data_IF_388328144829
#
_entry.id   IF_388328144829
#
_cell.length_a   1.000
_cell.length_b   1.000
_cell.length_c   1.000
_cell.angle_alpha   90.00
_cell.angle_beta   90.00
_cell.angle_gamma   90.00
#
_symmetry.space_group_name_H-M   'P 1'
#
loop_
_entity.id
_entity.type
_entity.pdbx_description
1 polymer ?
#
# COMPACT_ATOMS: atom_id res chain seq x y z
N UNK A 1 8.35 -14.22 -1.69
CA UNK A 1 7.85 -13.52 -2.85
C UNK A 1 7.66 -13.78 -4.14
N UNK A 2 8.19 -15.71 -4.15
CA UNK A 2 7.91 -16.43 -5.12
C UNK A 2 6.39 -16.56 -5.59
N UNK A 3 5.54 -16.45 -4.80
CA UNK A 3 4.46 -17.12 -4.46
C UNK A 3 3.35 -15.84 -4.84
N UNK A 4 3.56 -14.44 -4.95
CA UNK A 4 3.03 -13.61 -5.57
C UNK A 4 3.73 -13.01 -6.63
N UNK A 5 4.52 -13.57 -7.29
CA UNK A 5 5.49 -13.02 -8.49
C UNK A 5 4.60 -14.08 -9.49
N UNK A 6 4.75 -15.37 -8.87
CA UNK A 6 3.91 -16.45 -9.59
C UNK A 6 2.42 -15.97 -10.46
N UNK A 7 1.66 -15.50 -8.87
CA UNK A 7 0.09 -15.12 -8.91
C UNK A 7 0.24 -13.94 -10.23
N UNK A 8 1.20 -12.79 -10.22
CA UNK A 8 1.51 -11.82 -11.19
C UNK A 8 1.27 -12.55 -12.42
N UNK A 9 2.34 -13.13 -12.35
CA UNK A 9 2.77 -13.77 -14.15
C UNK A 9 1.40 -14.35 -14.65
N UNK A 10 1.03 -14.81 -13.82
CA UNK A 10 -0.58 -15.60 -14.83
C UNK A 10 -1.64 -14.58 -14.36
N UNK A 11 -1.69 -13.73 -13.90
CA UNK A 11 -2.65 -12.32 -13.84
C UNK A 11 -2.36 -11.57 -15.09
N UNK A 12 -1.26 -11.02 -14.84
CA UNK A 12 -0.72 -10.35 -16.69
C UNK A 12 -1.28 -11.27 -17.84
N UNK A 13 -0.49 -12.55 -17.94
CA UNK A 13 -0.80 -13.52 -19.04
C UNK A 13 -2.37 -13.58 -19.47
N UNK A 14 -3.57 -13.78 -17.94
CA UNK A 14 -4.49 -13.76 -18.50
C UNK A 14 -5.63 -12.73 -18.75
N UNK A 15 -4.47 -11.49 -18.91
CA UNK A 15 -5.23 -9.94 -19.59
C UNK A 15 -4.70 -9.39 -20.61
N UNK A 16 -3.49 -10.55 -21.12
CA UNK A 16 -3.24 -10.40 -22.77
C UNK A 16 -2.29 -8.92 -22.62
N UNK A 17 -1.63 -8.58 -21.52
CA UNK A 17 -1.14 -7.65 -21.66
C UNK A 17 0.42 -7.39 -21.07
N UNK A 18 1.14 -7.00 -21.18
CA UNK A 18 2.81 -6.73 -20.38
C UNK A 18 2.82 -6.12 -19.58
N UNK A 19 3.77 -7.42 -18.81
CA UNK A 19 4.00 -7.37 -17.13
C UNK A 19 4.27 -5.68 -16.63
N UNK A 20 4.64 -4.74 -17.66
CA UNK A 20 5.10 -3.32 -17.30
C UNK A 20 4.22 -2.51 -16.90
N UNK A 21 2.92 -2.93 -17.53
CA UNK A 21 2.09 -2.42 -17.96
C UNK A 21 0.12 -2.58 -17.68
N UNK A 22 -0.20 -2.61 -17.07
CA UNK A 22 -1.86 -3.21 -16.75
C UNK A 22 -2.95 -1.81 -17.28
N UNK A 23 -3.46 -1.63 -18.37
CA UNK A 23 -4.62 -1.25 -18.71
C UNK A 23 -5.74 -1.79 -17.56
N UNK A 24 -6.20 -0.54 -17.37
CA UNK A 24 -7.56 -0.65 -16.31
C UNK A 24 -8.96 -1.63 -17.46
N UNK A 25 -8.96 -1.00 -18.53
CA UNK A 25 -9.51 -1.56 -19.50
C UNK A 25 -9.32 -3.08 -19.52
N UNK A 26 -8.22 -3.63 -19.98
CA UNK A 26 -8.02 -4.75 -20.15
C UNK A 26 -8.53 -5.59 -18.88
N UNK A 27 -7.93 -5.12 -17.67
CA UNK A 27 -8.58 -6.02 -16.58
C UNK A 27 -10.50 -6.18 -16.52
N UNK A 28 -11.24 -5.08 -16.93
CA UNK A 28 -12.71 -5.42 -17.29
C UNK A 28 -12.90 -6.12 -18.54
N UNK A 29 -12.19 -6.15 -19.02
CA UNK A 29 -12.80 -7.07 -20.09
C UNK A 29 -12.48 -8.77 -19.90
N UNK A 30 -11.74 -9.11 -19.11
CA UNK A 30 -11.37 -10.47 -18.36
C UNK A 30 -12.77 -10.87 -17.51
N UNK A 31 -12.78 -12.37 -18.00
CA UNK A 31 -14.07 -12.90 -16.48
C UNK A 31 -12.89 -13.57 -15.49
N UNK A 32 -14.03 -13.33 -14.99
CA UNK A 32 -13.61 -13.46 -13.22
C UNK A 32 -13.11 -14.81 -13.23
N UNK A 33 -13.20 -15.59 -14.50
CA UNK A 33 -12.79 -17.31 -14.13
C UNK A 33 -11.26 -17.07 -14.28
N UNK A 34 -11.20 -16.53 -15.40
CA UNK A 34 -9.66 -16.03 -15.68
C UNK A 34 -8.56 -15.47 -14.77
N UNK A 35 -9.35 -14.76 -14.28
CA UNK A 35 -8.49 -14.10 -13.30
C UNK A 35 -8.53 -15.02 -11.74
N UNK A 36 -9.06 -16.13 -11.44
CA UNK A 36 -9.25 -16.75 -10.51
C UNK A 36 -7.96 -18.27 -11.01
N UNK A 37 -7.89 -18.67 -12.62
CA UNK A 37 -7.33 -19.36 -12.80
C UNK A 37 -5.81 -18.43 -12.35
N UNK A 38 -5.49 -17.24 -12.43
CA UNK A 38 -4.33 -17.04 -12.31
C UNK A 38 -3.85 -16.97 -10.37
N UNK A 39 -4.92 -17.50 -10.08
CA UNK A 39 -4.52 -18.06 -8.24
C UNK A 39 -5.32 -17.08 -7.39
N UNK A 40 -6.39 -16.01 -7.90
CA UNK A 40 -6.69 -14.69 -7.18
C UNK A 40 -8.13 -15.55 -6.40
N UNK A 41 -8.38 -14.87 -5.22
CA UNK A 41 -9.46 -15.52 -4.20
C UNK A 41 -10.84 -14.37 -5.29
N UNK A 42 -12.12 -15.05 -5.15
CA UNK A 42 -13.14 -13.94 -5.11
C UNK A 42 -13.43 -12.76 -5.01
N UNK A 43 -12.59 -12.53 -3.60
CA UNK A 43 -12.97 -11.66 -3.12
C UNK A 43 -11.71 -9.99 -3.81
N UNK A 44 -10.37 -10.70 -3.93
CA UNK A 44 -9.54 -10.08 -4.82
C UNK A 44 -9.72 -9.97 -6.27
N UNK A 45 -10.31 -10.95 -7.16
CA UNK A 45 -10.79 -10.67 -7.97
C UNK A 45 -11.99 -9.63 -8.55
N UNK A 46 -13.02 -9.03 -7.38
CA UNK A 46 -13.91 -8.23 -6.88
C UNK A 46 -13.19 -6.68 -6.61
N UNK A 47 -11.69 -6.97 -5.64
CA UNK A 47 -11.43 -5.60 -5.82
C UNK A 47 -10.53 -5.10 -6.67
N UNK A 48 -9.85 -5.91 -7.52
CA UNK A 48 -9.43 -5.37 -8.93
C UNK A 48 -10.45 -4.98 -9.94
N UNK A 49 -11.28 -5.75 -9.85
CA UNK A 49 -12.53 -4.90 -11.14
C UNK A 49 -12.95 -3.79 -10.55
N UNK A 50 -12.92 -3.43 -9.15
CA UNK A 50 -13.44 -2.25 -8.55
C UNK A 50 -12.52 -1.21 -9.09
N UNK A 51 -11.11 -1.72 -8.79
CA UNK A 51 -9.95 -0.56 -9.31
C UNK A 51 -9.99 -0.09 -10.24
N UNK A 52 -10.02 -1.32 -11.38
CA UNK A 52 -9.88 -1.02 -12.31
C UNK A 52 -10.95 -0.09 -12.87
N UNK A 53 -12.51 -0.25 -12.64
CA UNK A 53 -13.59 0.69 -12.48
C UNK A 53 -13.75 2.10 -12.26
N UNK A 54 -12.38 2.11 -11.06
CA UNK A 54 -12.09 3.77 -10.45
C UNK A 54 -11.37 4.31 -11.36
N UNK A 55 -10.05 3.47 -11.89
CA UNK A 55 -9.49 4.29 -13.19
C UNK A 55 -10.32 4.64 -14.19
N UNK A 56 -10.97 3.82 -14.83
CA UNK A 56 -11.77 4.12 -16.25
C UNK A 56 -12.89 5.08 -15.82
N UNK A 57 -13.72 5.49 -14.56
CA UNK A 57 -14.73 6.22 -14.57
C UNK A 57 -14.02 7.80 -14.45
N UNK A 58 -12.84 7.27 -13.95
CA UNK A 58 -12.59 8.63 -13.35
C UNK A 58 -12.09 9.53 -11.98
N UNK A 59 -12.56 8.40 -11.15
CA UNK A 59 -12.82 8.67 -9.73
C UNK A 59 -11.61 8.74 -8.89
N UNK A 60 -10.47 8.34 -9.67
CA UNK A 60 -8.83 8.84 -9.16
C UNK A 60 -8.24 9.19 -9.97
N UNK A 61 -7.22 10.55 -9.66
CA UNK A 61 -6.90 11.02 -10.33
C UNK A 61 -4.84 11.09 -10.35
N UNK A 62 -4.65 9.87 -11.39
CA UNK A 62 -3.06 9.91 -10.97
C UNK A 62 -2.19 10.85 -11.53
N UNK A 63 -2.74 11.57 -12.35
CA UNK A 63 -1.58 12.73 -12.69
C UNK A 63 -1.68 13.87 -11.86
N UNK A 64 -2.72 13.96 -11.03
CA UNK A 64 -2.70 15.16 -10.25
C UNK A 64 -2.09 14.48 -8.84
N UNK A 65 -1.74 13.31 -8.55
CA UNK A 65 -1.39 12.98 -7.15
C UNK A 65 0.42 13.62 -6.37
N UNK A 66 1.17 13.84 -7.07
CA UNK A 66 2.19 14.30 -7.52
C UNK A 66 1.99 15.94 -6.68
N UNK A 67 0.68 16.89 -6.80
CA UNK A 67 0.54 17.93 -6.72
C UNK A 67 -1.05 17.88 -5.11
N UNK A 68 -1.62 16.63 -4.63
CA UNK A 68 -3.08 16.80 -4.17
C UNK A 68 -2.10 16.43 -3.12
N UNK A 69 -2.54 17.03 -1.71
CA UNK A 69 -2.46 16.35 -0.39
C UNK A 69 -2.81 15.14 0.20
N UNK A 70 -1.84 14.61 0.76
CA UNK A 70 -1.81 13.22 1.29
C UNK A 70 -3.45 12.86 1.84
N UNK A 71 -3.96 13.41 2.43
CA UNK A 71 -5.18 13.10 2.89
C UNK A 71 -6.45 13.28 1.36
N UNK A 72 -6.09 13.83 0.53
CA UNK A 72 -6.88 13.71 -0.23
C UNK A 72 -6.55 12.66 -1.25
N UNK A 73 -5.74 12.23 -1.35
CA UNK A 73 -5.25 11.19 -2.38
C UNK A 73 -5.52 9.58 -1.37
N UNK A 74 -5.12 9.69 0.12
CA UNK A 74 -5.73 8.51 1.18
C UNK A 74 -7.42 8.50 0.60
N UNK A 75 -8.04 9.35 0.76
CA UNK A 75 -9.41 9.33 0.46
C UNK A 75 -9.80 8.85 -0.97
N UNK A 76 -9.53 9.47 -1.61
CA UNK A 76 -9.16 8.68 -3.24
C UNK A 76 -8.92 7.07 -3.39
N UNK A 77 -8.08 6.40 -2.99
CA UNK A 77 -7.66 5.36 -2.80
C UNK A 77 -8.58 4.24 -1.77
N UNK A 78 -8.93 4.97 -0.23
CA UNK A 78 -9.98 4.19 0.37
C UNK A 78 -11.58 3.80 0.13
N UNK A 79 -12.06 4.69 -0.90
CA UNK A 79 -12.86 4.85 -1.32
C UNK A 79 -13.54 3.35 -2.58
N UNK A 80 -12.18 3.06 -2.70
CA UNK A 80 -11.73 1.79 -3.24
C UNK A 80 -12.01 0.44 -3.03
N UNK A 81 -12.93 -0.62 -3.22
CA UNK A 81 -13.04 -1.67 -2.24
C UNK A 81 -11.86 -2.38 -2.12
N UNK A 82 -11.24 -2.47 -0.86
CA UNK A 82 -9.93 -3.56 -0.92
C UNK A 82 -8.94 -2.41 -0.13
N UNK A 83 -9.43 -1.34 -0.64
CA UNK A 83 -8.15 -0.56 0.02
C UNK A 83 -8.48 0.05 1.23
N UNK A 84 -7.97 -0.07 2.29
CA UNK A 84 -7.65 0.75 3.59
C UNK A 84 -6.88 1.58 3.41
N UNK A 85 -6.74 2.54 4.69
CA UNK A 85 -6.30 3.63 5.21
C UNK A 85 -4.95 3.25 5.19
N UNK A 86 -4.54 2.00 5.60
CA UNK A 86 -3.10 1.83 5.86
C UNK A 86 -2.24 1.15 4.69
N UNK A 87 -3.15 0.85 3.84
CA UNK A 87 -2.94 0.18 2.30
C UNK A 87 -2.25 1.76 1.13
N UNK A 88 -3.42 2.32 1.93
CA UNK A 88 -3.14 4.19 0.83
C UNK A 88 -1.73 4.64 1.59
N UNK A 89 -1.76 4.92 2.52
CA UNK A 89 -0.50 5.10 3.23
C UNK A 89 0.74 4.74 2.91
N UNK A 90 0.75 2.97 2.53
CA UNK A 90 2.20 2.35 2.01
C UNK A 90 2.32 2.64 0.49
N UNK A 91 1.04 3.09 -0.37
CA UNK A 91 1.34 3.45 -1.84
C UNK A 91 1.72 4.90 -1.63
N UNK A 92 1.51 6.20 -0.91
CA UNK A 92 2.43 7.52 -0.19
C UNK A 92 3.71 7.22 -0.24
N UNK A 93 3.69 6.39 0.57
CA UNK A 93 5.50 6.26 1.35
C UNK A 93 6.06 5.48 0.13
N UNK A 94 5.81 4.27 -0.55
CA UNK A 94 6.50 3.59 -1.29
C UNK A 94 6.48 3.68 -2.63
N UNK A 95 5.25 4.34 -3.56
CA UNK A 95 5.05 4.44 -4.75
C UNK A 95 4.97 6.14 -5.09
N UNK A 96 4.49 7.26 -4.11
CA UNK A 96 4.57 8.57 -4.44
C UNK A 96 5.82 9.54 -3.83
N UNK A 97 6.44 8.23 -2.70
CA UNK A 97 8.09 8.39 -2.06
C UNK A 97 7.47 10.10 -1.48
N UNK A 98 6.12 10.16 -0.80
CA UNK A 98 5.86 10.88 -0.05
C UNK A 98 6.89 11.15 1.54
N UNK A 99 7.72 11.97 2.19
CA UNK A 99 8.41 11.74 3.32
C UNK A 99 7.29 11.69 4.73
N UNK A 100 6.69 12.33 4.60
CA UNK A 100 5.89 12.85 6.06
C UNK A 100 4.51 12.47 6.10
N UNK A 101 4.46 10.98 6.06
CA UNK A 101 3.31 9.80 6.31
C UNK A 101 3.82 9.05 7.66
N UNK A 102 2.84 8.77 8.18
CA UNK A 102 2.83 8.24 9.63
C UNK A 102 1.77 7.57 9.95
N UNK A 103 1.96 5.84 9.30
CA UNK A 103 0.78 5.08 9.25
C UNK A 103 0.85 4.08 10.76
N UNK A 104 -0.17 4.98 11.95
CA UNK A 104 -0.69 4.49 12.69
C UNK A 104 -1.12 3.42 13.38
N UNK A 105 -1.69 2.61 12.00
CA UNK A 105 -2.42 1.51 11.90
C UNK A 105 -1.63 0.33 11.49
N UNK A 106 -0.47 0.33 11.30
CA UNK A 106 1.01 -0.20 10.66
C UNK A 106 2.05 -0.82 12.59
N UNK A 107 0.69 -2.34 12.38
CA UNK A 107 1.63 -3.39 13.79
C UNK A 107 3.08 -3.09 13.99
N UNK A 108 4.18 -3.08 12.85
CA UNK A 108 5.45 -2.72 12.62
C UNK A 108 5.79 -1.34 13.07
N UNK A 109 5.17 -0.55 13.15
CA UNK A 109 5.47 0.85 12.93
C UNK A 109 5.19 0.80 14.79
N UNK A 110 3.90 0.56 15.51
CA UNK A 110 3.90 0.53 16.72
C UNK A 110 4.69 -0.31 17.80
N UNK A 111 5.22 -1.81 17.37
CA UNK A 111 5.96 -2.29 17.83
C UNK A 111 7.31 -1.83 18.13
N UNK A 112 7.84 -1.29 16.45
CA UNK A 112 9.43 -0.53 16.96
C UNK A 112 8.81 0.69 17.49
N UNK A 113 8.17 1.32 17.69
CA UNK A 113 7.97 2.37 18.71
C UNK A 113 8.14 1.68 20.52
N UNK A 114 7.34 0.59 20.22
CA UNK A 114 7.28 0.16 21.66
C UNK A 114 8.76 0.26 22.15
N UNK A 115 9.62 -0.79 21.38
CA UNK A 115 10.79 -1.09 21.59
C UNK A 115 11.62 -0.08 21.60
N UNK A 116 11.75 0.90 20.88
CA UNK A 116 12.91 1.63 21.00
C UNK A 116 12.41 3.05 21.68
N UNK A 117 11.48 3.52 22.59
CA UNK A 117 11.02 4.80 23.02
C UNK A 117 10.18 3.75 24.67
N UNK A 118 9.67 2.79 23.94
CA UNK A 118 8.93 1.89 25.75
C UNK A 118 9.27 1.06 26.21
N UNK A 119 10.28 0.82 26.12
CA UNK A 119 11.16 -0.75 26.54
C UNK A 119 10.59 -1.74 26.07
N UNK A 120 9.86 -1.99 25.31
CA UNK A 120 8.98 -2.87 24.68
C UNK A 120 7.56 -2.88 25.60
N UNK A 121 7.31 -2.03 26.38
CA UNK A 121 5.68 -1.79 26.68
C UNK A 121 4.62 -1.56 25.58
N UNK A 122 3.46 -1.97 25.36
CA UNK A 122 2.58 -1.74 24.58
C UNK A 122 2.42 0.15 24.26
N UNK A 123 2.13 0.13 22.84
CA UNK A 123 2.27 1.38 22.67
C UNK A 123 0.41 1.86 22.00
N UNK A 124 0.35 2.70 22.73
CA UNK A 124 -1.35 3.15 22.31
C UNK A 124 -0.73 4.10 20.69
N UNK A 125 -2.48 4.60 19.48
CA UNK A 125 -1.92 5.00 18.88
C UNK A 125 -1.80 6.74 18.96
N UNK A 126 -2.06 7.08 19.53
CA UNK A 126 -2.22 8.50 20.42
C UNK A 126 -0.38 8.70 21.02
N UNK A 127 0.43 7.84 21.61
CA UNK A 127 1.49 7.73 22.27
C UNK A 127 2.28 7.85 20.86
N UNK A 128 2.27 6.72 19.71
CA UNK A 128 2.77 6.68 18.55
C UNK A 128 2.42 7.65 18.27
N UNK A 129 1.67 8.90 18.15
CA UNK A 129 1.53 9.90 17.18
C UNK A 129 2.47 11.44 18.10
N UNK A 130 2.48 10.93 18.74
CA UNK A 130 3.01 12.23 20.18
C UNK A 130 4.52 11.88 19.82
N UNK A 131 5.14 10.36 19.72
CA UNK A 131 6.79 10.27 19.41
C UNK A 131 6.54 11.28 17.58
N UNK A 132 5.73 10.61 17.18
CA UNK A 132 5.72 10.52 15.64
C UNK A 132 6.06 12.15 15.26
N UNK A 133 5.05 12.89 16.04
CA UNK A 133 5.68 14.51 16.11
C UNK A 133 6.81 15.52 15.87
N UNK A 134 8.11 14.58 16.68
CA UNK A 134 9.47 14.92 16.69
C UNK A 134 10.31 14.39 15.38
N UNK A 135 9.39 13.46 14.60
CA UNK A 135 10.01 13.19 12.96
C UNK A 135 9.54 14.40 11.73
N UNK A 136 8.70 14.83 12.13
CA UNK A 136 8.17 16.09 11.21
C UNK A 136 9.15 16.41 10.44
N UNK A 137 9.49 16.84 9.04
CA UNK A 137 8.75 16.38 7.97
C UNK A 137 9.23 15.08 7.45
N UNK A 138 9.38 14.45 8.37
CA UNK A 138 10.59 13.07 7.73
C UNK A 138 9.92 11.72 8.37
N UNK A 139 8.77 11.94 8.47
CA UNK A 139 8.00 10.71 9.26
C UNK A 139 7.99 9.51 8.28
N UNK A 140 7.49 9.13 7.24
CA UNK A 140 7.91 7.89 6.30
C UNK A 140 9.51 7.59 6.43
N UNK A 141 10.37 8.41 6.51
CA UNK A 141 11.84 8.14 6.44
C UNK A 141 12.15 7.49 8.12
N UNK A 142 11.67 7.92 8.93
CA UNK A 142 11.44 7.66 10.40
C UNK A 142 10.91 6.50 10.76
N UNK A 143 9.83 6.25 9.87
CA UNK A 143 9.15 5.18 9.94
C UNK A 143 10.01 3.61 9.47
N UNK A 144 10.34 3.79 8.24
CA UNK A 144 11.30 3.27 7.81
C UNK A 144 12.86 2.63 8.56
N UNK A 145 12.92 3.75 9.50
CA UNK A 145 14.06 3.29 10.39
C UNK A 145 13.77 2.65 11.37
N UNK A 146 12.24 2.86 12.30
CA UNK A 146 11.91 1.91 13.09
C UNK A 146 11.11 0.58 12.15
N UNK A 147 10.66 0.21 11.23
CA UNK A 147 10.63 -1.11 10.64
C UNK A 147 12.10 -1.70 10.89
N UNK A 148 13.50 -1.22 10.15
CA UNK A 148 15.00 -1.55 10.33
C UNK A 148 15.39 -2.31 11.60
N UNK A 149 14.80 -1.39 12.56
CA UNK A 149 15.13 -1.42 13.83
C UNK A 149 14.49 -2.88 14.76
N UNK A 150 13.45 -3.80 13.66
CA UNK A 150 13.13 -5.05 14.20
C UNK A 150 13.81 -6.09 13.27
N UNK A 151 14.28 -5.43 12.47
CA UNK A 151 15.06 -7.01 11.27
C UNK A 151 16.40 -7.47 12.21
N UNK A 152 16.56 -8.76 12.78
CA UNK A 152 17.52 -9.26 13.50
C UNK A 152 18.76 -9.58 12.19
N UNK A 153 18.69 -9.44 10.91
CA UNK A 153 19.98 -9.45 10.24
C UNK A 153 19.77 -8.44 9.36
N UNK A 154 21.29 -7.74 8.72
CA UNK A 154 21.53 -7.14 7.87
C UNK A 154 20.68 -7.66 6.50
N UNK A 155 20.19 -6.38 5.78
CA UNK A 155 19.74 -6.71 4.48
C UNK A 155 21.10 -6.05 3.61
N UNK A 156 21.39 -7.70 3.21
CA UNK A 156 22.10 -7.22 1.86
C UNK A 156 21.42 -6.49 0.44
N UNK A 157 21.98 -5.68 0.20
CA UNK A 157 21.24 -4.74 -1.26
C UNK A 157 21.69 -5.19 -2.40
#
# INVERSE_FOLDING_TARGET
>A
MKAAQSVWGKFVEGIGEPSTRVAPAAVLNVDNAALRTAGLSVRKCEYLMDLARHFEDGRVHPRQWQVMEDEAIIDELVAIRGIGRWTAEMFLIFHLMRPDVLPLDDLGLLKGISVNYFSGEPVSRAEAREVGEAWTPFRSVATWYIWRSLDPLPVDY
#
